data_IF_635306023737
#
_entry.id   IF_635306023737
#
_cell.length_a   1.000
_cell.length_b   1.000
_cell.length_c   1.000
_cell.angle_alpha   90.00
_cell.angle_beta   90.00
_cell.angle_gamma   90.00
#
_symmetry.space_group_name_H-M   'P 1'
#
loop_
_entity.id
_entity.type
_entity.pdbx_description
1 polymer ?
#
# COMPACT_ATOMS: atom_id res chain seq x y z
N UNK A 1 6.69 31.22 3.92
CA UNK A 1 5.13 31.18 3.50
C UNK A 1 5.29 32.29 2.49
N UNK A 2 6.17 32.48 1.33
CA UNK A 2 6.53 32.82 -0.03
C UNK A 2 6.68 31.61 -1.07
N UNK A 3 7.15 30.23 -0.64
CA UNK A 3 7.59 29.53 -1.01
C UNK A 3 6.15 28.63 -0.93
N UNK A 4 5.17 28.64 -0.15
CA UNK A 4 4.00 27.73 0.34
C UNK A 4 2.52 28.41 -0.68
N UNK A 5 2.98 29.99 -0.76
CA UNK A 5 1.80 30.58 -1.79
C UNK A 5 2.38 30.46 -3.29
N UNK A 6 2.99 29.62 -3.58
CA UNK A 6 3.70 29.58 -5.29
C UNK A 6 3.28 27.98 -5.38
N UNK A 7 3.19 27.34 -4.47
CA UNK A 7 1.98 25.79 -4.73
C UNK A 7 1.26 25.66 -5.81
N UNK A 8 0.07 27.14 -5.08
CA UNK A 8 -0.77 27.22 -6.04
C UNK A 8 -1.04 27.39 -7.21
N UNK A 9 0.18 27.74 -7.81
CA UNK A 9 0.99 29.25 -8.91
C UNK A 9 -0.34 28.29 -10.28
N UNK A 10 -1.04 28.98 -11.18
CA UNK A 10 -0.96 28.63 -12.17
C UNK A 10 -0.07 27.79 -12.92
N UNK A 11 1.19 28.05 -13.42
CA UNK A 11 2.18 28.00 -13.76
C UNK A 11 2.80 26.82 -13.39
N UNK A 12 3.02 25.48 -14.01
CA UNK A 12 3.77 24.02 -13.59
C UNK A 12 4.80 24.17 -13.32
N UNK A 13 6.02 24.73 -14.11
CA UNK A 13 6.86 25.15 -13.67
C UNK A 13 7.22 25.81 -12.24
N UNK A 14 6.45 26.91 -12.22
CA UNK A 14 6.76 27.36 -10.47
C UNK A 14 6.31 26.39 -9.46
N UNK A 15 5.20 26.04 -9.95
CA UNK A 15 4.96 24.52 -8.59
C UNK A 15 6.27 23.99 -8.34
N UNK A 16 6.43 23.35 -9.65
CA UNK A 16 7.44 22.21 -9.18
C UNK A 16 8.99 23.15 -9.00
N UNK A 17 9.64 24.03 -9.23
CA UNK A 17 10.48 24.58 -8.31
C UNK A 17 10.23 24.83 -6.91
N UNK A 18 9.02 25.24 -6.50
CA UNK A 18 8.53 25.46 -5.26
C UNK A 18 8.51 24.16 -4.38
N UNK A 19 7.85 23.48 -4.93
CA UNK A 19 7.91 22.03 -4.19
C UNK A 19 9.50 21.35 -4.32
N UNK A 20 10.50 21.94 -5.38
CA UNK A 20 11.81 21.34 -4.81
C UNK A 20 12.58 22.36 -3.91
N UNK A 21 12.26 22.99 -3.79
CA UNK A 21 12.52 23.71 -2.57
C UNK A 21 12.20 23.61 -1.48
N UNK A 22 10.94 23.16 -1.09
CA UNK A 22 10.17 23.22 0.13
C UNK A 22 10.88 21.62 0.19
N UNK A 23 11.10 20.87 -0.50
CA UNK A 23 11.57 19.17 -0.24
C UNK A 23 12.96 19.88 0.58
N UNK A 24 13.95 20.70 -0.32
CA UNK A 24 15.07 20.77 0.05
C UNK A 24 15.02 21.81 1.50
N UNK A 25 14.73 22.47 1.59
CA UNK A 25 14.24 23.26 3.77
C UNK A 25 13.68 22.05 4.36
N UNK A 26 13.11 21.46 4.26
CA UNK A 26 12.53 20.20 4.55
C UNK A 26 13.55 19.13 5.39
N UNK A 27 14.41 19.12 4.30
CA UNK A 27 16.12 18.06 5.05
C UNK A 27 17.06 18.92 5.43
N UNK A 28 17.08 20.02 5.17
CA UNK A 28 17.88 21.30 5.32
C UNK A 28 18.03 22.02 6.92
N UNK A 29 16.85 22.17 6.71
CA UNK A 29 16.48 23.02 8.45
C UNK A 29 15.01 22.59 9.05
N UNK A 30 15.68 21.47 10.16
CA UNK A 30 14.76 20.65 10.28
C UNK A 30 14.24 21.46 11.48
N UNK A 31 15.10 22.21 12.50
CA UNK A 31 14.74 23.14 13.29
C UNK A 31 13.45 24.09 13.24
N UNK A 32 13.99 24.47 12.16
CA UNK A 32 12.91 26.08 11.79
C UNK A 32 11.66 25.27 10.94
N UNK A 33 11.84 24.07 10.06
CA UNK A 33 10.56 23.74 9.92
C UNK A 33 9.48 22.68 10.88
N UNK A 34 10.86 22.22 11.74
CA UNK A 34 9.58 21.36 12.80
C UNK A 34 8.38 22.38 13.60
N UNK A 35 8.25 23.43 13.81
CA UNK A 35 7.48 24.80 13.94
C UNK A 35 6.52 25.29 12.99
N UNK A 36 6.98 24.55 11.83
CA UNK A 36 5.67 24.84 10.45
C UNK A 36 5.07 23.41 10.06
N UNK A 37 5.42 22.43 10.42
CA UNK A 37 4.83 21.28 10.23
C UNK A 37 3.27 21.22 9.48
N UNK A 38 2.23 21.68 10.76
CA UNK A 38 1.30 21.97 10.09
C UNK A 38 0.72 22.36 8.92
N UNK A 39 1.60 23.66 8.99
CA UNK A 39 1.36 24.93 8.18
C UNK A 39 1.55 24.33 6.47
N UNK A 40 2.80 23.41 6.74
CA UNK A 40 3.58 22.74 5.01
C UNK A 40 2.57 21.63 4.98
N UNK A 41 1.73 20.57 6.09
CA UNK A 41 0.49 19.85 5.48
C UNK A 41 -0.62 20.64 5.08
N UNK A 42 -1.13 21.78 5.51
CA UNK A 42 -2.06 22.26 4.95
C UNK A 42 -1.66 23.01 3.71
N UNK A 43 -0.29 23.36 2.93
CA UNK A 43 -0.26 24.12 2.25
C UNK A 43 0.25 22.86 0.97
N UNK A 44 0.10 21.54 1.23
CA UNK A 44 1.03 20.24 0.25
C UNK A 44 -0.95 20.12 -0.23
N UNK A 45 -1.77 20.35 0.31
CA UNK A 45 -3.08 19.37 0.11
C UNK A 45 -3.48 19.84 -1.51
N UNK A 46 -3.41 21.47 -1.89
CA UNK A 46 -3.41 21.74 -3.34
C UNK A 46 -2.55 20.95 -4.50
N UNK A 47 -1.33 20.61 -4.12
CA UNK A 47 -0.32 19.94 -4.90
C UNK A 47 -0.70 18.59 -4.96
N UNK A 48 -1.95 17.55 -3.56
CA UNK A 48 -1.80 16.15 -3.95
C UNK A 48 -3.22 16.22 -5.07
N UNK A 49 -3.89 17.06 -5.56
CA UNK A 49 -4.45 17.12 -6.30
C UNK A 49 -4.40 17.72 -7.41
N UNK A 50 -3.18 18.11 -8.19
CA UNK A 50 -2.72 18.25 -9.35
C UNK A 50 -2.58 17.19 -10.11
N UNK A 51 -2.88 17.99 -11.59
CA UNK A 51 -3.09 16.64 -12.85
C UNK A 51 -1.73 16.30 -13.59
N UNK A 52 -0.57 16.92 -13.48
CA UNK A 52 0.71 16.93 -14.23
C UNK A 52 0.92 15.49 -13.41
N UNK A 53 1.54 14.78 -13.78
CA UNK A 53 2.55 14.11 -13.03
C UNK A 53 3.79 13.88 -12.94
N UNK A 54 4.48 15.58 -13.74
CA UNK A 54 5.70 16.39 -13.55
C UNK A 54 5.63 17.01 -11.82
N UNK A 55 4.20 17.29 -12.03
CA UNK A 55 4.06 17.81 -10.41
C UNK A 55 3.70 16.98 -9.45
N UNK A 56 3.19 15.37 -9.70
CA UNK A 56 3.04 14.89 -8.84
C UNK A 56 4.63 13.53 -8.44
N UNK A 57 4.91 13.95 -9.17
CA UNK A 57 6.38 13.48 -9.04
C UNK A 57 7.39 13.91 -7.77
N UNK A 58 7.20 15.20 -7.63
CA UNK A 58 7.41 16.46 -7.02
C UNK A 58 7.10 16.56 -5.73
N UNK A 59 5.61 16.28 -5.76
CA UNK A 59 5.22 15.96 -4.22
C UNK A 59 5.46 14.44 -3.60
N UNK A 60 5.46 13.89 -4.48
CA UNK A 60 5.98 12.29 -3.85
C UNK A 60 7.90 12.40 -3.24
N UNK A 61 8.29 12.78 -4.10
CA UNK A 61 9.59 13.52 -3.15
C UNK A 61 9.82 13.96 -2.24
N UNK A 62 8.58 15.28 -1.98
CA UNK A 62 8.36 15.96 -1.15
C UNK A 62 7.91 14.83 0.04
N UNK A 63 6.72 14.14 -0.09
CA UNK A 63 6.35 13.43 1.17
C UNK A 63 7.47 12.36 1.32
N UNK A 64 8.24 11.92 0.84
CA UNK A 64 9.54 10.91 1.37
C UNK A 64 10.50 12.06 2.19
N UNK A 65 10.44 13.08 2.05
CA UNK A 65 11.25 13.96 2.69
C UNK A 65 10.48 13.84 4.33
N UNK A 66 8.89 14.23 4.18
CA UNK A 66 8.01 14.29 5.31
C UNK A 66 8.07 13.23 6.11
N UNK A 67 7.92 11.94 5.58
CA UNK A 67 8.18 10.63 6.13
C UNK A 67 9.39 10.91 7.29
N UNK A 68 10.52 11.26 7.16
CA UNK A 68 12.01 11.02 7.96
C UNK A 68 11.83 12.22 9.15
N UNK A 69 10.41 13.10 8.81
CA UNK A 69 10.91 14.13 9.51
C UNK A 69 9.43 14.17 10.61
N UNK A 70 8.45 12.98 10.07
CA UNK A 70 7.61 13.45 11.35
C UNK A 70 6.34 13.78 10.96
N UNK A 71 6.08 13.82 9.60
CA UNK A 71 4.76 15.04 9.07
C UNK A 71 3.53 13.77 8.93
N UNK A 72 4.02 12.20 8.69
CA UNK A 72 2.80 11.41 8.31
C UNK A 72 2.07 10.66 9.61
N UNK A 73 2.78 11.07 11.16
CA UNK A 73 2.19 10.60 12.38
C UNK A 73 1.10 11.76 12.59
N UNK A 74 0.95 13.21 12.11
CA UNK A 74 0.19 14.45 12.37
C UNK A 74 -0.98 14.14 12.25
N UNK A 75 -1.86 14.63 12.57
CA UNK A 75 -3.21 15.18 11.42
C UNK A 75 -3.22 15.64 10.29
N UNK A 76 -4.10 14.78 9.40
CA UNK A 76 -3.95 14.86 8.29
C UNK A 76 -2.46 14.14 7.11
N UNK A 77 -1.69 13.73 7.78
CA UNK A 77 -0.70 12.91 7.55
C UNK A 77 -1.35 11.61 6.72
N UNK A 78 -2.60 11.05 6.92
CA UNK A 78 -2.98 9.97 6.62
C UNK A 78 -3.60 9.94 4.91
N UNK A 79 -3.52 11.67 4.53
CA UNK A 79 -3.65 12.43 3.21
C UNK A 79 -2.48 12.22 1.90
N UNK A 80 -1.19 11.93 2.82
CA UNK A 80 -0.56 11.87 2.64
C UNK A 80 0.31 10.35 1.91
N UNK A 81 -0.05 9.65 2.99
CA UNK A 81 -0.14 8.14 2.39
C UNK A 81 -0.91 7.55 1.71
N UNK A 82 -2.35 8.18 1.78
CA UNK A 82 -3.48 7.91 0.57
C UNK A 82 -2.93 8.05 -1.12
N UNK A 83 -2.74 9.57 -0.78
CA UNK A 83 -1.99 9.54 -1.88
C UNK A 83 -0.76 8.94 -2.68
N UNK A 84 0.10 8.41 -1.62
CA UNK A 84 0.87 7.42 -2.11
C UNK A 84 0.52 5.93 -2.77
N UNK A 85 -0.57 5.31 -2.22
CA UNK A 85 -1.45 4.59 -2.61
C UNK A 85 -2.33 4.29 -3.82
N UNK A 86 -3.03 5.45 -3.75
CA UNK A 86 -4.11 6.10 -4.71
C UNK A 86 -2.88 5.66 -6.18
N UNK A 87 -1.72 6.80 -6.24
CA UNK A 87 -0.83 6.52 -7.14
C UNK A 87 0.18 5.22 -7.57
N UNK A 88 0.06 4.45 -6.38
CA UNK A 88 0.57 2.84 -6.56
C UNK A 88 -0.43 2.35 -7.44
N UNK A 89 -1.62 2.70 -7.47
CA UNK A 89 -2.82 2.11 -8.14
C UNK A 89 -2.88 2.76 -9.83
N UNK A 90 -2.18 3.74 -10.25
CA UNK A 90 -1.98 4.50 -11.29
C UNK A 90 -2.52 3.02 -12.86
N UNK A 91 -3.02 3.00 -13.48
CA UNK A 91 -3.27 2.36 -14.89
C UNK A 91 -2.21 2.43 -15.59
N UNK A 92 -1.63 1.72 -16.67
CA UNK A 92 -0.64 2.02 -17.42
C UNK A 92 -1.17 2.90 -18.49
N UNK A 93 -0.30 3.86 -18.73
CA UNK A 93 -0.06 5.18 -19.75
C UNK A 93 -0.22 4.28 -20.65
N UNK A 94 -1.45 4.79 -21.76
CA UNK A 94 -2.33 4.21 -23.04
C UNK A 94 -1.82 5.54 -24.11
N UNK A 95 -0.75 5.03 -25.10
CA UNK A 95 -0.23 5.65 -26.50
C UNK A 95 -0.90 4.98 -27.27
N UNK A 96 -1.76 6.01 -28.39
CA UNK A 96 -2.30 5.05 -29.83
C UNK A 96 -0.90 4.94 -30.36
N UNK A 97 -1.28 3.63 -31.17
CA UNK A 97 -0.31 2.92 -31.99
C UNK A 97 0.62 4.38 -32.83
N UNK A 98 1.77 4.35 -32.79
CA UNK A 98 2.69 5.38 -33.07
C UNK A 98 2.65 7.19 -32.73
N UNK A 99 2.03 6.81 -32.18
CA UNK A 99 1.55 8.14 -31.33
C UNK A 99 3.31 8.14 -30.26
N UNK A 100 4.39 8.70 -30.70
CA UNK A 100 5.86 9.22 -29.47
C UNK A 100 4.39 10.53 -28.57
N UNK A 101 5.60 10.63 -27.77
CA UNK A 101 5.34 11.32 -26.20
C UNK A 101 5.49 12.63 -27.02
N UNK A 102 4.58 13.56 -26.38
CA UNK A 102 4.84 15.44 -27.14
C UNK A 102 5.79 16.32 -26.11
N UNK A 103 6.25 15.54 -24.61
CA UNK A 103 6.95 15.78 -23.97
C UNK A 103 8.21 15.21 -24.08
N UNK A 104 9.69 15.11 -24.22
CA UNK A 104 10.40 14.23 -23.87
C UNK A 104 10.87 14.30 -22.12
N UNK A 105 10.33 15.18 -21.42
CA UNK A 105 10.51 15.02 -20.07
C UNK A 105 9.13 14.69 -19.75
N UNK A 106 8.03 13.80 -20.31
CA UNK A 106 6.93 13.37 -19.90
C UNK A 106 7.16 12.39 -18.94
N UNK A 107 6.00 12.18 -17.28
CA UNK A 107 6.26 11.32 -16.81
C UNK A 107 5.30 10.51 -16.82
N UNK A 108 5.55 9.24 -17.51
CA UNK A 108 4.70 8.35 -17.46
C UNK A 108 3.84 7.47 -15.92
N UNK A 109 2.26 7.25 -15.97
CA UNK A 109 2.12 6.42 -14.82
C UNK A 109 2.83 5.39 -14.67
N UNK A 110 3.54 4.88 -15.48
CA UNK A 110 4.52 3.52 -15.09
C UNK A 110 5.38 4.26 -13.94
N UNK A 111 6.03 5.52 -14.61
CA UNK A 111 7.41 6.02 -13.70
C UNK A 111 6.81 6.65 -12.57
N UNK A 112 5.33 6.87 -12.34
CA UNK A 112 5.21 7.51 -10.96
C UNK A 112 4.92 6.38 -10.43
N UNK A 113 4.07 5.63 -10.59
CA UNK A 113 3.80 4.47 -10.21
C UNK A 113 4.80 3.99 -9.10
N UNK A 114 5.61 3.09 -9.98
CA UNK A 114 6.98 2.69 -9.37
C UNK A 114 7.65 3.67 -8.09
N UNK A 115 7.59 5.05 -8.57
CA UNK A 115 8.15 5.67 -7.67
C UNK A 115 7.50 5.75 -6.04
N UNK A 116 6.13 5.48 -6.44
CA UNK A 116 5.05 5.16 -5.02
C UNK A 116 5.32 4.11 -4.49
N UNK A 117 5.72 2.87 -5.69
CA UNK A 117 5.78 1.96 -4.47
C UNK A 117 7.48 1.98 -4.00
N UNK A 118 7.96 2.38 -4.32
CA UNK A 118 9.07 2.74 -3.74
C UNK A 118 9.01 3.29 -2.28
N UNK A 119 8.35 4.20 -2.47
CA UNK A 119 8.14 5.33 -1.31
C UNK A 119 6.84 4.63 -0.12
N UNK A 120 6.55 3.83 -1.15
CA UNK A 120 5.49 3.05 0.54
C UNK A 120 6.69 2.10 0.86
N UNK A 121 7.15 1.45 0.25
CA UNK A 121 8.21 0.35 0.74
C UNK A 121 9.14 1.53 1.92
N UNK A 122 9.84 2.18 1.23
CA UNK A 122 10.69 3.24 2.20
C UNK A 122 9.83 3.90 3.66
N UNK A 123 8.28 3.67 3.78
CA UNK A 123 7.91 4.12 5.02
C UNK A 123 7.71 2.99 5.77
N UNK A 124 7.55 1.57 5.21
CA UNK A 124 7.66 0.45 6.17
C UNK A 124 9.09 -0.15 6.44
N UNK A 125 9.78 0.72 6.25
CA UNK A 125 11.45 -0.05 6.21
C UNK A 125 12.48 1.07 7.13
N UNK A 126 12.03 1.75 6.71
CA UNK A 126 13.29 3.22 7.14
C UNK A 126 12.41 4.01 8.44
N UNK A 127 11.12 4.27 7.86
CA UNK A 127 11.07 5.20 9.14
C UNK A 127 10.01 4.07 10.48
N UNK A 128 10.69 3.54 11.40
CA UNK A 128 9.97 2.31 12.16
C UNK A 128 9.00 3.43 13.12
N UNK A 129 8.79 4.40 13.25
CA UNK A 129 7.84 5.47 13.98
C UNK A 129 6.55 5.22 12.86
N UNK A 130 6.25 4.87 12.03
CA UNK A 130 4.87 4.22 11.19
C UNK A 130 4.20 3.39 11.28
N UNK A 131 5.28 2.17 11.58
CA UNK A 131 5.15 0.42 11.95
C UNK A 131 3.14 1.05 12.56
N UNK A 132 3.03 1.64 13.62
CA UNK A 132 1.84 1.09 13.91
C UNK A 132 0.53 1.99 13.47
N UNK A 133 0.78 3.26 13.01
CA UNK A 133 -0.02 3.54 11.87
C UNK A 133 -0.46 2.68 10.81
N UNK A 134 0.55 2.54 10.25
CA UNK A 134 0.49 1.84 8.73
C UNK A 134 0.00 0.82 8.86
N UNK A 135 0.17 -0.67 9.75
CA UNK A 135 -0.40 -1.30 10.08
C UNK A 135 -1.79 -1.68 10.05
N UNK A 136 -2.35 -1.49 10.78
CA UNK A 136 -3.92 -1.34 10.42
C UNK A 136 -4.57 -0.35 9.17
N UNK A 137 -3.79 0.76 8.62
CA UNK A 137 -4.27 1.36 7.86
C UNK A 137 -4.24 1.04 6.63
N UNK A 138 -3.37 0.48 6.06
CA UNK A 138 -2.93 -0.32 5.11
C UNK A 138 -4.18 -1.61 4.57
N UNK A 139 -4.60 -2.17 5.37
CA UNK A 139 -5.12 -3.01 5.48
C UNK A 139 -7.32 -2.64 4.79
N UNK A 140 -7.17 -1.13 4.93
CA UNK A 140 -8.04 -0.89 4.18
C UNK A 140 -8.24 -0.18 2.91
N UNK A 141 -7.41 -0.85 2.31
CA UNK A 141 -6.97 -0.32 1.02
C UNK A 141 -6.35 -1.54 -0.15
N UNK A 142 -6.74 -2.67 0.79
CA UNK A 142 -6.57 -3.92 0.14
C UNK A 142 -8.06 -4.56 -0.33
N UNK A 143 -9.46 -3.58 -0.15
CA UNK A 143 -10.56 -4.22 -0.52
C UNK A 143 -11.29 -3.00 -1.47
N UNK A 144 -11.04 -2.05 -1.38
CA UNK A 144 -11.78 -1.50 -2.52
C UNK A 144 -10.91 -1.62 -3.97
N UNK A 145 -11.85 -1.98 -5.43
CA UNK A 145 -11.53 -2.17 -6.35
C UNK A 145 -10.34 -1.33 -7.44
N UNK A 146 -10.41 -0.05 -7.00
CA UNK A 146 -9.92 1.42 -7.40
C UNK A 146 -8.46 0.94 -6.57
N UNK A 147 -8.17 0.31 -5.84
CA UNK A 147 -6.61 0.09 -5.69
C UNK A 147 -6.33 -1.07 -6.11
N UNK A 148 -7.06 -1.99 -7.13
CA UNK A 148 -6.29 -3.64 -7.47
C UNK A 148 -5.01 -3.62 -7.94
N UNK A 149 -4.60 -2.58 -8.77
CA UNK A 149 -3.00 -2.28 -9.34
C UNK A 149 -2.13 -2.08 -8.21
N UNK A 150 -2.90 -1.61 -6.73
CA UNK A 150 -1.59 -1.68 -5.41
C UNK A 150 -1.18 -2.26 -4.72
N UNK A 151 -1.94 -3.38 -5.08
CA UNK A 151 -1.76 -4.73 -4.39
C UNK A 151 -0.48 -5.25 -3.44
N UNK A 152 -0.29 -5.49 -5.08
CA UNK A 152 1.18 -6.08 -4.49
C UNK A 152 2.52 -5.00 -3.60
N UNK A 153 2.04 -4.01 -4.11
CA UNK A 153 3.00 -3.40 -3.23
C UNK A 153 2.39 -3.13 -1.57
N UNK A 154 1.22 -3.17 -1.50
CA UNK A 154 0.64 -3.39 -0.42
C UNK A 154 0.54 -4.62 0.71
N UNK A 155 0.72 -5.18 -0.18
CA UNK A 155 0.46 -6.72 0.18
C UNK A 155 2.35 -6.85 1.07
N UNK A 156 3.42 -6.49 0.01
CA UNK A 156 4.72 -6.71 -0.01
C UNK A 156 4.72 -5.79 1.72
N UNK A 157 4.44 -4.54 1.68
CA UNK A 157 4.74 -3.72 2.54
C UNK A 157 3.95 -3.80 3.94
N UNK A 158 2.69 -4.77 3.97
CA UNK A 158 1.97 -5.26 5.12
C UNK A 158 2.57 -6.54 5.80
N UNK A 159 2.82 -7.12 4.75
CA UNK A 159 3.70 -8.45 5.27
C UNK A 159 5.00 -8.28 5.93
N UNK A 160 5.81 -7.18 5.65
CA UNK A 160 7.25 -6.71 6.39
C UNK A 160 6.95 -6.06 7.81
N UNK A 161 5.47 -5.47 7.52
CA UNK A 161 5.44 -5.03 9.27
C UNK A 161 4.54 -6.08 9.84
N UNK A 162 3.80 -6.63 9.24
CA UNK A 162 3.43 -7.92 10.66
C UNK A 162 4.26 -9.22 10.69
N UNK A 163 5.20 -9.40 10.21
CA UNK A 163 6.56 -10.02 10.42
C UNK A 163 7.19 -10.06 11.38
N UNK A 164 7.33 -8.43 11.01
CA UNK A 164 8.45 -7.59 12.12
C UNK A 164 7.36 -7.39 13.38
N UNK A 165 6.48 -6.91 13.14
CA UNK A 165 5.65 -6.99 15.14
C UNK A 165 5.21 -8.16 15.48
N UNK A 166 4.95 -9.77 14.75
CA UNK A 166 4.98 -10.39 15.14
C UNK A 166 6.58 -11.52 15.47
N UNK A 167 7.49 -10.90 15.19
CA UNK A 167 9.27 -11.24 15.63
C UNK A 167 9.13 -10.78 16.57
N UNK A 168 8.66 -9.38 16.86
CA UNK A 168 9.34 -8.62 18.06
C UNK A 168 7.75 -8.57 18.82
N UNK A 169 6.82 -9.32 19.13
CA UNK A 169 5.88 -10.27 20.20
C UNK A 169 5.03 -8.61 20.60
N UNK A 170 5.24 -7.89 19.19
CA UNK A 170 4.32 -6.05 19.43
C UNK A 170 2.76 -6.87 19.86
N UNK A 171 2.36 -5.70 20.99
CA UNK A 171 0.98 -6.19 21.77
C UNK A 171 -0.08 -5.84 20.45
N UNK A 172 0.43 -4.67 19.86
CA UNK A 172 -0.95 -4.23 18.81
C UNK A 172 -0.76 -5.01 17.39
N UNK A 173 0.01 -5.78 17.17
CA UNK A 173 -0.15 -7.35 16.16
C UNK A 173 -1.24 -7.85 15.73
N UNK A 174 -2.12 -8.38 16.85
CA UNK A 174 -3.34 -8.20 16.54
C UNK A 174 -4.21 -7.23 16.48
N UNK A 175 -5.37 -6.91 15.80
CA UNK A 175 -5.69 -5.61 15.58
C UNK A 175 -7.08 -5.59 15.84
N UNK A 176 -7.40 -5.45 16.90
CA UNK A 176 -9.26 -5.27 17.48
C UNK A 176 -9.84 -4.26 16.35
N UNK A 177 -10.56 -5.15 15.06
CA UNK A 177 -11.23 -4.86 14.42
C UNK A 177 -12.76 -4.22 14.82
N UNK A 178 -12.93 -4.25 15.92
CA UNK A 178 -14.23 -3.92 16.76
C UNK A 178 -13.87 -2.09 17.23
N UNK A 179 -12.54 -1.82 17.73
CA UNK A 179 -12.00 -0.43 17.45
C UNK A 179 -11.78 0.14 16.48
N UNK A 180 -11.79 -0.28 15.21
CA UNK A 180 -11.54 -0.06 14.02
C UNK A 180 -12.82 0.43 13.14
N UNK A 181 -14.03 1.18 13.38
CA UNK A 181 -14.89 1.28 12.50
C UNK A 181 -14.58 1.35 10.66
N UNK A 182 -13.32 1.84 10.23
CA UNK A 182 -13.03 2.06 9.16
C UNK A 182 -12.52 0.82 8.36
N UNK A 183 -12.25 -0.49 8.96
CA UNK A 183 -11.34 -1.30 8.85
C UNK A 183 -12.35 -2.48 7.89
N UNK A 184 -11.76 -3.06 6.84
CA UNK A 184 -12.74 -4.85 6.06
C UNK A 184 -12.50 -5.33 7.59
N UNK A 185 -13.87 -6.25 7.47
CA UNK A 185 -13.63 -7.26 8.74
C UNK A 185 -12.71 -8.60 8.25
N UNK A 186 -12.24 -9.29 9.06
CA UNK A 186 -11.06 -10.35 8.53
C UNK A 186 -11.53 -11.27 7.66
N UNK A 187 -13.17 -11.61 7.67
CA UNK A 187 -13.35 -12.14 6.87
C UNK A 187 -13.42 -11.69 5.48
N UNK A 188 -13.80 -10.71 5.05
CA UNK A 188 -13.85 -10.12 4.01
C UNK A 188 -11.92 -9.53 2.80
N UNK A 189 -11.11 -9.69 4.39
CA UNK A 189 -9.78 -9.61 3.81
C UNK A 189 -9.15 -10.88 3.65
N UNK A 190 -9.63 -11.69 4.26
CA UNK A 190 -9.17 -13.68 4.14
C UNK A 190 -9.64 -13.64 2.43
N UNK A 191 -11.43 -13.39 1.99
CA UNK A 191 -11.65 -13.63 0.61
C UNK A 191 -10.91 -12.86 -0.36
N UNK A 192 -10.86 -11.51 0.67
CA UNK A 192 -10.06 -10.50 -0.99
C UNK A 192 -8.82 -11.40 -1.52
N UNK A 193 -7.89 -12.02 -0.81
CA UNK A 193 -6.75 -12.21 -0.44
C UNK A 193 -6.60 -13.79 -0.95
N UNK A 194 -7.57 -14.61 -0.88
CA UNK A 194 -7.66 -15.37 -1.37
C UNK A 194 -8.26 -15.40 -2.99
N UNK A 195 -9.10 -14.53 -3.25
CA UNK A 195 -9.65 -14.15 -4.30
C UNK A 195 -8.47 -13.61 -5.22
N UNK A 196 -7.20 -12.73 -4.78
CA UNK A 196 -6.47 -12.85 -5.67
C UNK A 196 -5.28 -13.51 -5.87
N UNK A 197 -5.08 -14.97 -4.64
CA UNK A 197 -5.06 -16.11 -5.19
C UNK A 197 -5.00 -16.72 -6.42
N UNK A 198 -6.70 -16.58 -6.39
CA UNK A 198 -6.93 -17.79 -7.23
C UNK A 198 -6.50 -17.06 -8.97
N UNK A 199 -6.33 -15.59 -9.02
CA UNK A 199 -5.59 -15.41 -10.39
C UNK A 199 -4.41 -14.79 -9.95
N UNK A 200 -3.47 -15.49 -9.83
CA UNK A 200 -1.66 -15.23 -9.10
C UNK A 200 -1.59 -13.88 -9.84
N UNK A 201 -1.67 -14.31 -11.07
CA UNK A 201 -0.60 -13.21 -12.33
C UNK A 201 -0.99 -12.20 -12.74
N UNK A 202 -2.74 -12.06 -12.11
CA UNK A 202 -3.39 -10.41 -12.44
C UNK A 202 -2.99 -9.31 -11.37
N UNK A 203 -2.60 -8.65 -12.05
CA UNK A 203 -3.14 -6.65 -11.19
C UNK A 203 -1.46 -7.03 -10.73
N UNK A 204 -0.17 -7.23 -11.85
CA UNK A 204 0.95 -7.05 -11.12
C UNK A 204 1.53 -8.44 -10.49
N UNK A 205 1.21 -9.14 -10.62
CA UNK A 205 1.50 -10.43 -9.74
C UNK A 205 1.18 -10.51 -8.60
N UNK A 206 -0.19 -10.11 -8.24
CA UNK A 206 -0.43 -10.03 -6.70
C UNK A 206 -1.06 -11.06 -6.20
N UNK A 207 -1.14 -12.24 -6.80
CA UNK A 207 -1.38 -13.56 -6.12
C UNK A 207 -0.50 -13.90 -4.57
N UNK A 208 1.08 -14.25 -5.08
CA UNK A 208 1.88 -14.73 -4.02
C UNK A 208 1.96 -13.48 -2.85
N UNK A 209 2.34 -11.99 -3.41
CA UNK A 209 2.12 -11.20 -2.16
C UNK A 209 0.84 -11.27 -1.34
N UNK A 210 -0.47 -11.44 -2.08
CA UNK A 210 -1.89 -11.73 -1.11
C UNK A 210 -1.71 -12.91 -0.36
N UNK A 211 -0.99 -13.85 -0.73
CA UNK A 211 -0.73 -15.46 0.34
C UNK A 211 -0.15 -15.10 1.01
N UNK A 212 1.01 -14.36 0.69
CA UNK A 212 2.21 -14.21 2.15
C UNK A 212 1.44 -13.26 2.94
N UNK A 213 0.73 -12.02 2.57
CA UNK A 213 0.33 -11.40 3.76
C UNK A 213 -0.90 -12.45 4.11
N UNK A 214 -1.80 -13.35 3.89
CA UNK A 214 -2.92 -14.23 4.14
C UNK A 214 -2.02 -15.04 5.57
N UNK A 215 -0.72 -15.21 5.53
CA UNK A 215 0.17 -16.39 6.09
C UNK A 215 0.20 -15.56 7.28
N UNK A 216 0.73 -13.90 6.94
CA UNK A 216 0.68 -13.07 8.28
C UNK A 216 -0.23 -12.54 9.27
N UNK A 217 -1.47 -12.67 8.22
CA UNK A 217 -2.87 -12.20 9.14
C UNK A 217 -3.54 -13.52 9.64
N UNK A 218 -3.09 -14.70 9.30
CA UNK A 218 -3.51 -15.75 10.29
C UNK A 218 -4.22 -15.40 11.64
N UNK A 219 -3.13 -15.88 12.41
CA UNK A 219 -3.78 -14.85 13.87
C UNK A 219 -5.23 -14.00 14.28
N UNK A 220 -4.83 -13.10 13.02
CA UNK A 220 -5.97 -11.74 13.03
C UNK A 220 -7.37 -12.23 12.10
N UNK A 221 -7.33 -13.59 11.44
CA UNK A 221 -8.38 -13.70 10.92
C UNK A 221 -9.27 -14.61 12.02
N UNK A 222 -8.40 -15.79 12.26
CA UNK A 222 -9.00 -16.51 13.72
C UNK A 222 -7.40 -17.14 14.21
N UNK A 223 -8.02 -17.78 15.94
CA UNK A 223 -7.16 -17.91 16.54
C UNK A 223 -6.32 -19.51 15.87
N UNK A 224 -7.57 -20.60 14.93
CA UNK A 224 -7.16 -21.87 14.75
C UNK A 224 -6.69 -21.55 13.01
N UNK A 225 -6.77 -20.53 12.67
CA UNK A 225 -6.17 -20.37 11.03
C UNK A 225 -4.55 -20.00 10.77
N UNK A 226 -3.93 -20.28 12.02
CA UNK A 226 -2.11 -20.06 12.00
C UNK A 226 -1.85 -22.01 12.04
N UNK A 227 -2.51 -22.71 13.28
CA UNK A 227 -2.25 -23.98 12.76
C UNK A 227 -2.79 -24.65 11.17
N UNK A 228 -3.84 -23.84 10.92
CA UNK A 228 -4.54 -24.67 9.82
C UNK A 228 -4.22 -23.97 8.06
N UNK A 229 -3.49 -22.99 8.47
CA UNK A 229 -3.06 -22.88 7.15
C UNK A 229 -0.92 -22.85 7.37
N UNK A 230 -0.11 -23.42 8.15
CA UNK A 230 0.99 -23.09 8.37
C UNK A 230 1.67 -24.18 7.28
N UNK A 231 1.18 -24.87 6.81
CA UNK A 231 1.94 -25.73 5.76
C UNK A 231 1.13 -25.76 4.05
N UNK A 232 -0.31 -25.74 4.50
CA UNK A 232 -0.99 -24.83 3.12
C UNK A 232 -0.66 -24.01 2.51
N UNK A 233 -0.40 -22.32 3.12
CA UNK A 233 0.17 -21.37 2.17
C UNK A 233 0.93 -21.66 1.69
N UNK A 234 2.47 -21.71 2.81
CA UNK A 234 3.70 -22.03 2.32
C UNK A 234 3.94 -22.55 0.86
N UNK A 235 3.36 -24.20 1.03
CA UNK A 235 3.40 -25.11 -0.60
C UNK A 235 2.42 -24.06 -1.88
N UNK A 236 1.17 -23.51 -1.58
CA UNK A 236 1.05 -22.75 -2.82
C UNK A 236 2.00 -21.66 -3.11
N UNK A 237 2.81 -20.85 -2.20
CA UNK A 237 3.85 -20.39 -2.40
C UNK A 237 4.99 -20.26 -3.20
N UNK A 238 5.35 -21.46 -3.01
CA UNK A 238 6.29 -22.32 -3.36
C UNK A 238 5.85 -23.47 -5.12
N UNK A 239 4.85 -23.60 -5.39
CA UNK A 239 4.21 -23.87 -6.62
C UNK A 239 4.53 -22.52 -7.25
N UNK A 240 3.82 -21.00 -6.91
CA UNK A 240 3.84 -20.49 -7.67
C UNK A 240 5.03 -19.82 -7.70
N UNK A 241 6.42 -19.91 -7.51
CA UNK A 241 7.29 -19.03 -7.28
C UNK A 241 7.85 -20.19 -8.38
N UNK A 242 7.69 -21.84 -8.81
CA UNK A 242 7.87 -22.01 -10.14
C UNK A 242 7.14 -21.95 -10.91
N UNK A 243 6.43 -21.21 -10.83
CA UNK A 243 5.06 -21.27 -11.88
C UNK A 243 5.39 -19.86 -12.75
N UNK A 244 4.32 -19.28 -14.29
CA UNK A 244 4.53 -18.50 -14.82
C UNK A 244 3.17 -18.60 -15.11
N UNK A 245 2.77 -17.24 -16.19
CA UNK A 245 1.05 -17.40 -16.69
C UNK A 245 1.04 -18.23 -17.26
N UNK A 246 2.15 -19.10 -18.33
CA UNK A 246 1.83 -20.14 -19.73
C UNK A 246 1.63 -21.64 -18.72
N UNK A 247 2.68 -21.95 -17.47
CA UNK A 247 2.93 -23.31 -17.10
C UNK A 247 2.00 -23.95 -15.62
N UNK A 248 1.72 -22.19 -15.53
CA UNK A 248 0.16 -22.85 -14.28
C UNK A 248 -0.46 -23.89 -14.71
N UNK A 249 -0.96 -24.85 -13.77
CA UNK A 249 -1.62 -25.75 -14.42
C UNK A 249 -2.67 -25.61 -12.97
N UNK A 250 -4.03 -24.87 -13.72
CA UNK A 250 -4.94 -24.11 -13.28
C UNK A 250 -5.77 -25.39 -13.14
N UNK A 251 -5.68 -26.51 -12.74
CA UNK A 251 -6.88 -27.51 -12.28
C UNK A 251 -5.78 -27.80 -10.77
N UNK A 252 -5.48 -28.08 -10.79
CA UNK A 252 -4.03 -28.50 -9.70
C UNK A 252 -4.22 -27.16 -8.92
N UNK A 253 -4.13 -25.84 -9.03
CA UNK A 253 -4.21 -24.91 -8.48
C UNK A 253 -5.34 -24.15 -8.01
N UNK A 254 -6.23 -24.51 -8.85
CA UNK A 254 -8.04 -24.35 -8.03
C UNK A 254 -7.95 -25.16 -6.96
N UNK A 255 -7.70 -26.87 -7.09
CA UNK A 255 -8.23 -27.49 -6.32
C UNK A 255 -7.46 -27.48 -4.93
N UNK A 256 -6.35 -26.74 -4.90
CA UNK A 256 -5.08 -26.71 -3.98
C UNK A 256 -5.80 -25.53 -3.11
N UNK A 257 -6.50 -24.50 -3.92
CA UNK A 257 -6.53 -23.02 -3.14
C UNK A 257 -8.13 -23.75 -2.55
N UNK A 258 -8.77 -24.74 -3.26
CA UNK A 258 -10.33 -24.89 -3.00
C UNK A 258 -10.27 -25.60 -1.31
N UNK A 259 -8.65 -26.28 -1.55
CA UNK A 259 -8.78 -27.01 0.08
C UNK A 259 -8.37 -26.05 0.67
N UNK A 260 -7.76 -25.19 0.89
CA UNK A 260 -7.50 -23.74 1.87
C UNK A 260 -8.82 -23.38 2.17
N UNK A 261 -9.67 -23.32 1.18
CA UNK A 261 -11.00 -22.06 1.67
C UNK A 261 -12.29 -23.11 2.44
N UNK A 262 -11.85 -24.49 2.11
CA UNK A 262 -13.06 -25.59 2.56
C UNK A 262 -12.22 -25.94 4.01
N UNK A 263 -11.17 -25.93 4.58
CA UNK A 263 -10.59 -25.87 5.61
C UNK A 263 -10.93 -24.86 6.20
N UNK A 264 -10.86 -23.70 5.60
CA UNK A 264 -11.27 -22.30 6.77
C UNK A 264 -12.71 -22.32 6.80
N UNK A 265 -13.35 -22.48 5.99
CA UNK A 265 -15.21 -22.73 6.00
C UNK A 265 -15.27 -23.38 7.83
N UNK A 266 -14.35 -24.65 7.97
CA UNK A 266 -14.71 -25.35 8.91
C UNK A 266 -14.60 -24.25 10.05
N UNK A 267 -13.69 -23.44 10.02
CA UNK A 267 -13.50 -22.67 11.02
C UNK A 267 -14.46 -21.87 11.74
N UNK A 268 -14.88 -21.08 10.58
CA UNK A 268 -15.70 -19.97 10.49
C UNK A 268 -16.99 -20.51 10.62
N UNK A 269 -17.42 -21.54 10.24
CA UNK A 269 -18.29 -21.69 10.67
C UNK A 269 -18.93 -22.68 12.65
N UNK A 270 -17.60 -22.84 12.75
CA UNK A 270 -17.57 -23.04 14.27
C UNK A 270 -17.29 -22.14 15.10
N UNK A 271 -17.44 -20.92 14.94
CA UNK A 271 -17.31 -19.69 15.62
C UNK A 271 -18.24 -19.54 16.15
N UNK A 272 -19.27 -19.19 17.61
CA UNK A 272 -19.87 -18.89 18.13
C UNK A 272 -20.14 -16.96 17.82
N UNK A 273 -19.32 -16.51 16.84
CA UNK A 273 -19.58 -15.20 16.71
C UNK A 273 -20.35 -14.80 15.91
N UNK A 274 -20.96 -16.00 14.85
CA UNK A 274 -21.82 -15.69 14.02
C UNK A 274 -23.50 -16.04 14.09
N UNK A 275 -23.44 -16.40 15.31
CA UNK A 275 -25.14 -16.65 15.90
C UNK A 275 -25.95 -15.60 16.54
N UNK A 276 -25.54 -14.33 16.07
CA UNK A 276 -26.36 -13.19 16.86
C UNK A 276 -26.18 -12.17 15.64
#
# INVERSE_FOLDING_TARGET
MFVLQKLENSNERIRMGSLAVLRHLINSSTSIMESKKLLILASIRQPLADHSNKVKKRVVQVISAMAHHGYLELEGGDLLVKFIIQHCALPDTYYRPGQRPSDPEEVTNEALRSMCDNTLHLFTTTVGRLTDVLWPMLLYYLTPGQYSNATTPLCKSLTLLGTKKRASQEPNFNIDFNEQVNLPSPHMLMVRLLVNGSFPFRSRGHGAPSLSLLNVLSPNIHPNAETLWEKEIPALLSYLEESTPETLDNKTWEESLLQVCSSSSNILCLSPQHCQ
#
